data_IF_271743364732
#
_entry.id   IF_271743364732
#
_cell.length_a   1.000
_cell.length_b   1.000
_cell.length_c   1.000
_cell.angle_alpha   90.00
_cell.angle_beta   90.00
_cell.angle_gamma   90.00
#
_symmetry.space_group_name_H-M   'P 1'
#
loop_
_entity.id
_entity.type
_entity.pdbx_description
1 polymer ?
#
# COMPACT_ATOMS: atom_id res chain seq x y z
N UNK A 1 -11.01 -2.50 3.65
CA UNK A 1 -10.14 -3.17 2.75
C UNK A 1 -10.30 -2.57 1.20
N UNK A 2 -9.51 -2.88 0.72
CA UNK A 2 -9.23 -1.86 -0.53
C UNK A 2 -8.32 -2.74 -1.39
N UNK A 3 -8.78 -2.83 -2.62
CA UNK A 3 -7.92 -3.10 -4.04
C UNK A 3 -7.31 -2.12 -5.29
N UNK A 4 -5.91 -2.11 -4.73
CA UNK A 4 -5.29 -1.13 -6.16
C UNK A 4 -4.74 -1.79 -7.58
N UNK A 5 -5.44 -1.99 -8.68
CA UNK A 5 -4.61 -2.65 -9.76
C UNK A 5 -4.18 -1.89 -10.40
N UNK A 6 -2.83 -2.19 -10.81
CA UNK A 6 -1.76 -2.02 -11.60
C UNK A 6 -0.80 -3.09 -11.41
N UNK A 7 0.95 -1.96 -12.59
CA UNK A 7 1.62 -2.90 -12.42
C UNK A 7 3.20 -2.00 -11.26
N UNK A 8 4.08 -2.92 -10.36
CA UNK A 8 4.89 -2.70 -9.86
C UNK A 8 5.44 -3.22 -10.53
N UNK A 9 6.99 -2.37 -11.19
CA UNK A 9 7.81 -2.64 -12.11
C UNK A 9 8.81 -3.36 -11.26
N UNK A 10 8.69 -4.76 -10.42
CA UNK A 10 9.23 -5.88 -9.76
C UNK A 10 8.96 -7.30 -10.11
N UNK A 11 9.60 -7.92 -10.71
CA UNK A 11 9.04 -8.84 -11.15
C UNK A 11 8.97 -10.08 -9.64
N UNK A 12 9.74 -10.02 -8.96
CA UNK A 12 9.63 -10.68 -7.36
C UNK A 12 8.83 -10.36 -6.69
N UNK A 13 7.64 -9.34 -6.94
CA UNK A 13 6.62 -8.86 -5.84
C UNK A 13 5.37 -9.82 -5.38
N UNK A 14 5.01 -9.98 -6.73
CA UNK A 14 3.80 -10.89 -7.16
C UNK A 14 2.65 -10.47 -6.57
N UNK A 15 1.29 -10.75 -5.99
CA UNK A 15 0.16 -10.51 -5.54
C UNK A 15 0.71 -10.24 -4.14
N UNK A 16 0.66 -8.92 -3.17
CA UNK A 16 0.64 -9.02 -2.07
C UNK A 16 -1.12 -8.17 -1.50
N UNK A 17 -1.28 -8.96 -0.56
CA UNK A 17 -2.39 -8.78 0.16
C UNK A 17 -2.38 -9.08 1.87
N UNK A 18 -2.49 -8.10 2.44
CA UNK A 18 -3.03 -8.13 4.05
C UNK A 18 -3.00 -6.65 4.67
N UNK A 19 -2.33 -6.61 5.63
CA UNK A 19 -2.39 -5.31 6.89
C UNK A 19 -1.78 -4.50 5.99
N UNK A 20 -1.66 -2.79 5.62
CA UNK A 20 -0.95 -2.21 5.13
C UNK A 20 -0.90 -0.99 5.83
N UNK A 21 0.48 -0.63 6.02
CA UNK A 21 1.16 0.30 6.46
C UNK A 21 1.44 1.23 6.15
N UNK A 22 1.50 2.53 6.30
CA UNK A 22 2.42 3.80 5.08
C UNK A 22 3.64 4.52 6.68
N UNK A 23 4.88 3.98 6.53
CA UNK A 23 6.05 4.64 7.16
C UNK A 23 7.05 5.04 6.50
N UNK A 24 7.11 6.51 6.90
CA UNK A 24 7.93 7.26 6.02
C UNK A 24 8.54 7.41 4.59
N UNK A 25 7.62 7.18 3.54
CA UNK A 25 8.01 7.06 2.41
C UNK A 25 8.24 5.85 2.19
N UNK A 26 7.65 4.84 2.55
CA UNK A 26 7.22 3.50 2.11
C UNK A 26 6.14 2.38 3.04
N UNK A 27 5.57 1.76 1.74
CA UNK A 27 4.25 1.35 2.28
C UNK A 27 4.71 -0.24 2.62
N UNK A 28 3.69 -0.70 3.42
CA UNK A 28 4.25 -2.19 4.37
C UNK A 28 2.99 -3.03 3.59
N UNK A 29 3.19 -4.22 3.44
CA UNK A 29 1.90 -4.54 3.27
C UNK A 29 2.19 -6.33 3.19
N UNK A 30 1.29 -6.58 4.55
CA UNK A 30 1.69 -7.95 4.89
C UNK A 30 3.47 -8.14 5.36
N UNK A 31 3.81 -6.92 5.96
CA UNK A 31 5.43 -7.24 6.22
C UNK A 31 6.30 -7.30 5.14
N UNK A 32 5.70 -7.15 3.97
CA UNK A 32 6.51 -6.94 2.68
C UNK A 32 6.82 -5.57 2.34
N UNK A 33 7.98 -4.59 2.22
CA UNK A 33 8.31 -2.87 2.13
C UNK A 33 8.09 -3.13 0.37
N UNK A 34 7.32 -1.23 0.08
CA UNK A 34 7.41 -1.83 -1.25
C UNK A 34 7.76 0.47 -1.40
N UNK A 35 8.54 0.50 -2.14
CA UNK A 35 9.32 2.37 -1.91
C UNK A 35 7.63 2.92 -2.92
N UNK A 36 7.33 3.85 -2.19
CA UNK A 36 6.49 4.76 -2.48
C UNK A 36 7.15 6.00 -3.57
N UNK A 37 7.17 5.44 -4.56
CA UNK A 37 7.87 6.26 -6.05
C UNK A 37 6.86 6.73 -6.86
N UNK A 38 5.71 5.80 -7.51
CA UNK A 38 4.73 6.39 -8.33
C UNK A 38 3.76 4.83 -8.62
N UNK A 39 2.46 5.23 -9.15
CA UNK A 39 1.57 4.23 -9.48
C UNK A 39 1.30 3.46 -8.44
N UNK A 40 0.77 2.21 -8.29
CA UNK A 40 -0.11 1.52 -7.12
C UNK A 40 0.46 1.61 -6.19
N UNK A 41 1.84 1.51 -5.49
CA UNK A 41 2.48 1.99 -4.32
C UNK A 41 1.90 3.84 -4.00
N UNK A 42 2.05 4.46 -4.52
CA UNK A 42 1.61 5.71 -4.57
C UNK A 42 0.45 6.08 -4.05
N UNK A 43 -0.51 5.00 -5.07
CA UNK A 43 -2.06 5.20 -4.70
C UNK A 43 -2.62 5.00 -3.24
N UNK A 44 -1.82 3.67 -2.53
CA UNK A 44 -1.76 3.36 -1.42
C UNK A 44 -1.93 3.72 -0.19
N UNK A 45 -0.35 4.29 -0.77
CA UNK A 45 -0.05 5.45 0.33
C UNK A 45 -0.74 6.78 0.60
N UNK A 46 -1.29 7.03 -0.17
CA UNK A 46 -2.27 8.09 -0.55
C UNK A 46 -3.76 7.89 0.45
N UNK A 47 -4.07 6.27 -0.10
CA UNK A 47 -5.48 5.85 0.47
C UNK A 47 -4.98 5.77 2.35
N UNK A 48 -3.61 5.68 2.44
CA UNK A 48 -3.50 5.09 4.06
C UNK A 48 -3.45 6.84 4.56
N UNK A 49 -3.03 7.90 3.89
CA UNK A 49 -2.91 8.68 4.40
C UNK A 49 -4.06 9.28 5.03
N UNK A 50 -5.09 9.44 3.92
CA UNK A 50 -6.29 9.47 3.97
C UNK A 50 -7.07 9.01 4.77
N UNK A 51 -6.72 7.37 5.27
CA UNK A 51 -7.07 6.69 6.67
C UNK A 51 -7.22 7.49 7.74
N UNK A 52 -5.61 7.98 7.93
CA UNK A 52 -5.11 8.09 8.88
C UNK A 52 -6.07 9.67 9.14
N UNK A 53 -5.73 10.69 8.04
CA UNK A 53 -6.74 11.77 8.29
C UNK A 53 -7.93 11.76 9.33
N UNK A 54 -8.27 10.59 8.51
CA UNK A 54 -10.21 10.79 8.79
C UNK A 54 -10.47 9.64 10.35
N UNK A 55 -9.26 9.45 10.58
CA UNK A 55 -9.00 8.38 12.29
C UNK A 55 -9.42 7.08 11.69
N UNK A 56 -9.58 6.47 10.62
CA UNK A 56 -9.87 5.56 10.16
C UNK A 56 -8.69 4.34 10.76
N UNK A 57 -8.97 3.17 11.21
CA UNK A 57 -7.85 1.67 11.34
C UNK A 57 -7.06 1.77 10.29
N UNK A 58 -6.03 0.74 10.08
CA UNK A 58 -5.11 0.32 9.01
C UNK A 58 -6.18 -0.37 8.64
N UNK A 59 -6.24 -0.75 7.16
CA UNK A 59 -6.94 -1.57 6.10
C UNK A 59 -6.62 -2.60 5.93
N UNK A 60 -7.08 -3.86 5.22
CA UNK A 60 -6.53 -5.01 4.43
C UNK A 60 -6.38 -4.80 3.09
N UNK A 61 -5.57 -4.34 2.13
CA UNK A 61 -4.82 -3.85 0.95
C UNK A 61 -4.86 -5.18 -0.28
N UNK A 62 -5.02 -5.06 -0.97
CA UNK A 62 -4.78 -6.12 -2.10
C UNK A 62 -3.60 -5.00 -3.16
N UNK A 63 -2.39 -5.08 -3.45
CA UNK A 63 -1.71 -4.39 -4.36
C UNK A 63 -0.84 -5.07 -5.31
#
# INVERSE_FOLDING_TARGET
MLGIVGTVPDPDLGLLHGPARLDVGRVTVAGREVDVQRGPPALLAAALQVAAHLGRPEFHAYL
#
